data_IF_004375493883
#
_entry.id   IF_004375493883
#
_cell.length_a   1.000
_cell.length_b   1.000
_cell.length_c   1.000
_cell.angle_alpha   90.00
_cell.angle_beta   90.00
_cell.angle_gamma   90.00
#
_symmetry.space_group_name_H-M   'P 1'
#
loop_
_entity.id
_entity.type
_entity.pdbx_description
1 polymer ?
#
# COMPACT_ATOMS: atom_id res chain seq x y z
N UNK A 1 16.60 -13.79 42.78
CA UNK A 1 16.77 -14.23 41.74
C UNK A 1 15.20 -14.97 41.57
N UNK A 2 14.75 -13.89 40.55
CA UNK A 2 13.05 -14.83 39.93
C UNK A 2 13.46 -15.55 38.11
N UNK A 3 13.36 -16.83 38.38
CA UNK A 3 13.41 -17.21 37.36
C UNK A 3 12.69 -16.66 36.05
N UNK A 4 14.16 -16.98 34.73
CA UNK A 4 13.39 -16.14 33.46
C UNK A 4 12.73 -17.46 32.54
N UNK A 5 11.49 -17.10 32.44
CA UNK A 5 10.39 -18.12 31.45
C UNK A 5 10.61 -17.72 29.92
N UNK A 6 11.61 -18.70 29.38
CA UNK A 6 12.44 -18.47 27.98
C UNK A 6 10.65 -18.80 27.32
N UNK A 7 9.82 -17.34 26.88
CA UNK A 7 8.85 -17.63 26.15
C UNK A 7 9.33 -17.91 25.02
N UNK A 8 9.38 -18.98 24.08
CA UNK A 8 9.36 -19.02 22.20
C UNK A 8 8.19 -18.55 21.68
N UNK A 9 8.68 -17.20 20.71
CA UNK A 9 7.87 -16.49 20.50
C UNK A 9 7.70 -17.18 18.89
N UNK A 10 7.00 -18.06 18.44
CA UNK A 10 6.19 -19.03 17.33
C UNK A 10 6.19 -17.16 16.66
N UNK A 11 6.69 -16.63 15.80
CA UNK A 11 6.44 -15.42 14.56
C UNK A 11 5.63 -16.67 13.75
N UNK A 12 4.86 -16.96 14.03
CA UNK A 12 3.56 -17.30 13.13
C UNK A 12 3.47 -16.39 11.24
N UNK A 13 4.69 -16.17 10.65
CA UNK A 13 4.33 -15.44 9.32
C UNK A 13 2.67 -15.97 9.06
N UNK A 14 1.67 -15.21 8.89
CA UNK A 14 0.38 -15.28 8.29
C UNK A 14 1.01 -14.97 6.44
N UNK A 15 1.13 -16.16 5.95
CA UNK A 15 0.76 -15.77 4.59
C UNK A 15 -0.18 -15.17 4.39
N UNK A 16 -0.03 -13.66 3.73
CA UNK A 16 -1.24 -13.10 3.58
C UNK A 16 -1.84 -13.61 1.94
N UNK A 17 -2.83 -14.59 1.95
CA UNK A 17 -3.14 -15.35 0.75
C UNK A 17 -4.16 -14.01 0.01
N UNK A 18 -3.57 -12.69 -0.43
CA UNK A 18 -4.65 -12.27 -1.99
C UNK A 18 -5.76 -13.46 -2.27
N UNK A 19 -6.58 -12.76 -2.53
CA UNK A 19 -8.08 -12.77 -3.19
C UNK A 19 -7.78 -13.17 -4.12
N UNK A 20 -8.22 -14.48 -4.87
CA UNK A 20 -8.04 -14.91 -6.49
C UNK A 20 -8.89 -13.97 -7.36
N UNK A 21 -9.74 -13.00 -6.93
CA UNK A 21 -10.46 -11.54 -7.88
C UNK A 21 -9.82 -10.17 -7.46
N UNK A 22 -9.51 -10.24 -8.67
CA UNK A 22 -8.83 -8.53 -8.71
C UNK A 22 -10.35 -8.16 -7.74
N UNK A 23 -9.69 -6.87 -6.78
CA UNK A 23 -11.06 -6.23 -6.01
C UNK A 23 -12.01 -5.62 -7.16
N UNK A 24 -13.47 -4.85 -7.19
CA UNK A 24 -14.06 -4.01 -8.00
C UNK A 24 -13.54 -2.98 -7.95
N UNK A 25 -13.85 -2.14 -9.34
CA UNK A 25 -13.66 -0.72 -9.21
C UNK A 25 -12.20 -0.75 -9.63
N UNK A 26 -11.37 -1.44 -10.48
CA UNK A 26 -9.82 -1.26 -10.94
C UNK A 26 -9.94 0.14 -11.83
N UNK A 27 -8.91 0.40 -12.13
CA UNK A 27 -8.99 2.31 -12.37
C UNK A 27 -8.96 1.80 -14.10
N UNK A 28 -8.28 0.36 -14.40
CA UNK A 28 -8.35 -0.05 -16.13
C UNK A 28 -10.06 -0.08 -16.36
N UNK A 29 -11.23 -0.28 -15.48
CA UNK A 29 -12.24 -0.23 -16.13
C UNK A 29 -12.95 0.65 -16.65
N UNK A 30 -11.88 1.65 -16.42
CA UNK A 30 -12.36 3.36 -17.32
C UNK A 30 -11.65 3.73 -18.46
N UNK A 31 -11.99 4.05 -19.30
CA UNK A 31 -11.39 4.11 -20.80
C UNK A 31 -10.00 5.38 -21.05
N UNK A 32 -10.49 6.25 -19.62
CA UNK A 32 -8.80 6.92 -19.26
C UNK A 32 -7.96 6.16 -18.94
N UNK A 33 -7.80 5.33 -17.98
CA UNK A 33 -7.01 4.45 -17.41
C UNK A 33 -6.54 3.11 -17.87
N UNK A 34 -7.14 3.08 -19.26
CA UNK A 34 -6.50 1.62 -19.94
C UNK A 34 -5.40 1.52 -19.69
N UNK A 35 -4.91 0.57 -19.66
CA UNK A 35 -3.76 -0.49 -19.46
C UNK A 35 -3.19 -0.31 -21.16
N UNK A 36 -2.00 0.41 -20.99
CA UNK A 36 -1.26 0.58 -22.43
C UNK A 36 -0.13 -0.90 -22.53
N UNK A 37 -0.39 -1.66 -23.61
CA UNK A 37 0.36 -2.76 -23.96
C UNK A 37 1.00 -2.36 -25.32
N UNK A 38 2.45 -3.21 -25.49
CA UNK A 38 2.94 -3.43 -26.35
C UNK A 38 3.31 -4.54 -27.06
N UNK A 39 2.61 -5.81 -26.84
CA UNK A 39 2.19 -7.54 -27.04
C UNK A 39 1.31 -7.53 -26.32
N UNK A 40 1.61 -9.45 -26.13
CA UNK A 40 0.91 -10.11 -25.24
C UNK A 40 0.47 -9.60 -24.35
N UNK A 41 -0.66 -9.92 -23.67
CA UNK A 41 -1.23 -9.55 -22.57
C UNK A 41 -1.92 -10.71 -21.59
N UNK A 42 -1.87 -11.09 -20.04
CA UNK A 42 -2.13 -12.44 -19.49
C UNK A 42 -2.74 -11.77 -18.59
N UNK A 43 -4.37 -11.79 -18.08
CA UNK A 43 -4.64 -12.32 -16.77
C UNK A 43 -5.20 -12.92 -16.69
N UNK A 44 -4.74 -13.87 -15.27
CA UNK A 44 -5.28 -14.99 -14.81
C UNK A 44 -6.51 -14.67 -14.06
N UNK A 45 -7.04 -13.17 -13.90
CA UNK A 45 -8.68 -12.60 -13.44
C UNK A 45 -9.49 -12.09 -14.51
N UNK A 46 -10.82 -12.32 -14.07
CA UNK A 46 -11.32 -11.03 -14.74
C UNK A 46 -11.87 -10.22 -13.90
N UNK A 47 -12.22 -9.22 -15.03
CA UNK A 47 -12.88 -7.82 -14.16
C UNK A 47 -14.38 -8.24 -13.97
N UNK A 48 -14.67 -7.07 -12.85
CA UNK A 48 -16.33 -7.03 -12.83
C UNK A 48 -16.81 -5.72 -12.36
N UNK A 49 -17.68 -5.38 -12.93
CA UNK A 49 -18.65 -3.76 -13.47
C UNK A 49 -17.79 -3.33 -14.35
N UNK A 50 -18.16 -2.11 -14.91
CA UNK A 50 -17.77 -1.41 -15.85
C UNK A 50 -16.95 0.08 -15.24
N UNK A 51 -16.13 -0.11 -13.80
CA UNK A 51 -15.45 0.84 -13.10
C UNK A 51 -16.19 1.83 -12.54
N UNK A 52 -15.49 3.11 -13.09
CA UNK A 52 -15.99 4.16 -11.97
C UNK A 52 -17.19 4.75 -13.08
N UNK A 53 -16.66 4.73 -14.63
CA UNK A 53 -17.08 5.81 -15.45
C UNK A 53 -17.93 4.58 -16.33
N UNK A 54 -19.02 4.80 -16.64
CA UNK A 54 -19.59 3.44 -17.83
C UNK A 54 -19.71 4.57 -19.56
N UNK A 55 -18.58 4.39 -19.83
CA UNK A 55 -18.35 4.73 -21.56
C UNK A 55 -19.05 4.62 -21.97
N UNK A 56 -19.64 3.21 -22.18
CA UNK A 56 -20.97 2.42 -23.29
C UNK A 56 -21.75 2.29 -22.63
N UNK A 57 -22.78 2.59 -22.79
CA UNK A 57 -24.32 2.47 -22.58
C UNK A 57 -25.00 2.23 -23.81
N UNK A 58 -26.35 1.36 -22.83
CA UNK A 58 -27.83 1.20 -24.38
C UNK A 58 -28.29 2.63 -24.88
N UNK A 59 -28.02 3.56 -24.17
CA UNK A 59 -28.83 4.93 -24.57
C UNK A 59 -27.57 6.22 -25.19
N UNK A 60 -27.67 6.84 -26.13
CA UNK A 60 -26.74 8.20 -26.72
C UNK A 60 -26.12 8.02 -27.60
N UNK A 61 -25.05 8.37 -27.31
CA UNK A 61 -24.23 8.60 -28.45
C UNK A 61 -23.19 7.74 -28.81
N UNK A 62 -23.26 6.61 -27.53
CA UNK A 62 -22.19 5.19 -27.69
C UNK A 62 -23.31 4.03 -27.56
N UNK A 63 -24.45 4.39 -28.39
CA UNK A 63 -25.43 3.01 -28.33
C UNK A 63 -24.88 2.58 -29.51
N UNK A 64 -25.45 1.06 -29.92
CA UNK A 64 -25.26 -0.07 -30.64
C UNK A 64 -24.28 -0.90 -30.91
N UNK A 65 -23.30 -1.31 -29.57
CA UNK A 65 -22.54 -2.57 -29.95
C UNK A 65 -23.17 -3.33 -28.59
N UNK A 66 -22.60 -3.42 -27.59
CA UNK A 66 -23.42 -4.14 -26.21
C UNK A 66 -22.38 -2.83 -25.17
N UNK A 67 -23.32 -3.28 -23.88
CA UNK A 67 -23.12 -2.64 -22.94
C UNK A 67 -21.93 -2.70 -22.31
N UNK A 68 -21.15 -1.78 -21.58
CA UNK A 68 -19.94 -1.94 -20.52
C UNK A 68 -20.57 -2.68 -19.06
N UNK A 69 -20.23 -3.71 -18.73
CA UNK A 69 -20.35 -4.48 -17.92
C UNK A 69 -19.30 -5.13 -16.73
N UNK A 70 -18.58 -6.08 -17.47
CA UNK A 70 -16.97 -6.84 -16.35
C UNK A 70 -16.16 -6.44 -17.71
N UNK A 71 -15.96 -5.28 -17.55
CA UNK A 71 -14.91 -4.73 -19.12
C UNK A 71 -13.43 -4.35 -18.27
N UNK A 72 -12.34 -4.48 -19.11
CA UNK A 72 -11.22 -3.76 -19.32
C UNK A 72 -10.85 -2.98 -20.34
N UNK A 73 -10.31 -1.74 -20.41
CA UNK A 73 -10.20 -1.18 -21.14
C UNK A 73 -8.26 -1.54 -21.91
N UNK A 74 -7.49 -1.68 -23.12
CA UNK A 74 -6.37 -1.80 -22.92
C UNK A 74 -6.07 -0.52 -24.57
N UNK A 75 -4.76 0.61 -24.00
CA UNK A 75 -4.47 1.27 -25.12
C UNK A 75 -3.49 0.72 -25.97
N UNK A 76 -3.29 1.45 -26.97
CA UNK A 76 -2.52 0.79 -28.15
C UNK A 76 -2.22 1.91 -28.86
N UNK A 77 -0.68 2.69 -28.78
CA UNK A 77 -0.44 3.48 -29.27
C UNK A 77 0.60 3.22 -30.46
N UNK A 78 0.59 3.68 -31.42
CA UNK A 78 1.07 2.96 -32.81
C UNK A 78 2.52 3.52 -33.29
N UNK A 79 3.60 2.92 -33.11
CA UNK A 79 4.91 2.98 -33.45
C UNK A 79 5.29 3.13 -34.68
N UNK A 80 5.38 1.97 -35.54
CA UNK A 80 5.07 1.82 -37.43
C UNK A 80 3.90 1.16 -37.47
N UNK A 81 3.53 1.69 -38.81
CA UNK A 81 2.89 1.40 -39.79
C UNK A 81 2.43 -0.31 -39.58
N UNK A 82 1.51 -0.72 -39.83
CA UNK A 82 1.28 -2.22 -39.99
C UNK A 82 -0.29 -2.54 -40.07
N UNK A 83 -0.54 -4.35 -40.10
CA UNK A 83 -1.51 -4.34 -39.71
C UNK A 83 -1.61 -4.58 -38.14
N UNK A 84 -2.76 -4.37 -37.42
CA UNK A 84 -3.32 -4.60 -36.28
C UNK A 84 -4.07 -5.78 -36.18
N UNK A 85 -3.66 -6.98 -35.74
CA UNK A 85 -4.49 -7.99 -35.70
C UNK A 85 -4.27 -8.68 -33.89
N UNK A 86 -5.60 -9.54 -33.42
CA UNK A 86 -5.17 -9.97 -32.07
C UNK A 86 -5.82 -10.77 -31.79
N UNK A 87 -5.41 -12.07 -31.02
CA UNK A 87 -6.65 -13.19 -30.51
C UNK A 87 -7.01 -12.83 -28.74
N UNK A 88 -8.48 -12.84 -28.63
CA UNK A 88 -8.67 -12.75 -26.97
C UNK A 88 -9.10 -14.51 -27.08
N UNK A 89 -8.13 -14.88 -26.27
CA UNK A 89 -8.31 -16.57 -26.06
C UNK A 89 -8.92 -16.69 -24.10
N UNK A 90 -10.00 -16.77 -23.91
CA UNK A 90 -10.39 -16.89 -22.62
C UNK A 90 -9.74 -18.75 -21.81
N UNK A 91 -9.60 -18.29 -20.54
CA UNK A 91 -8.98 -18.92 -19.83
C UNK A 91 -9.98 -20.38 -19.73
N UNK A 92 -11.30 -19.77 -19.21
CA UNK A 92 -12.29 -20.61 -19.78
C UNK A 92 -12.68 -20.90 -20.96
N UNK A 93 -12.51 -21.70 -21.47
CA UNK A 93 -13.12 -21.81 -23.16
C UNK A 93 -14.46 -21.57 -23.23
N UNK A 94 -15.59 -21.84 -22.05
CA UNK A 94 -16.99 -21.27 -22.47
C UNK A 94 -17.36 -19.68 -21.96
N UNK A 95 -16.54 -19.34 -21.61
CA UNK A 95 -16.57 -17.58 -21.35
C UNK A 95 -16.86 -17.05 -22.25
N UNK A 96 -17.91 -16.07 -22.27
CA UNK A 96 -18.35 -15.37 -23.94
C UNK A 96 -17.83 -13.60 -23.81
N UNK A 97 -16.64 -13.86 -24.05
CA UNK A 97 -15.95 -12.16 -23.95
C UNK A 97 -16.64 -11.59 -25.27
N UNK A 98 -16.81 -10.47 -25.87
CA UNK A 98 -16.84 -9.58 -26.45
C UNK A 98 -15.93 -8.02 -26.66
N UNK A 99 -15.27 -7.84 -27.80
CA UNK A 99 -14.72 -6.46 -27.65
C UNK A 99 -15.20 -5.29 -28.58
N UNK A 100 -14.69 -4.09 -27.95
CA UNK A 100 -14.80 -3.29 -28.78
C UNK A 100 -13.36 -2.06 -28.62
N UNK A 101 -13.26 -2.23 -30.32
CA UNK A 101 -12.20 -0.84 -30.67
C UNK A 101 -12.44 0.35 -31.02
N UNK A 102 -11.98 1.53 -30.45
CA UNK A 102 -12.20 2.77 -30.44
C UNK A 102 -10.68 3.49 -31.48
N UNK A 103 -10.56 3.96 -32.38
CA UNK A 103 -9.53 5.11 -32.64
C UNK A 103 -9.98 6.35 -31.84
N UNK A 104 -8.98 6.86 -31.63
CA UNK A 104 -9.12 8.26 -30.30
C UNK A 104 -8.65 9.10 -30.66
N UNK A 105 -7.15 9.31 -31.90
CA UNK A 105 -6.82 9.96 -32.09
C UNK A 105 -5.16 10.74 -31.14
N UNK A 106 -4.35 11.37 -31.42
CA UNK A 106 -3.29 11.51 -30.80
C UNK A 106 -3.80 12.69 -29.01
N UNK A 107 -5.12 13.09 -29.32
CA UNK A 107 -5.67 14.50 -28.53
C UNK A 107 -6.11 13.60 -27.53
N UNK A 108 -6.59 12.43 -27.44
CA UNK A 108 -6.94 11.49 -26.38
C UNK A 108 -8.02 11.56 -25.87
N UNK A 109 -9.48 11.60 -26.76
CA UNK A 109 -10.86 11.66 -26.33
C UNK A 109 -11.32 10.36 -25.74
N UNK A 110 -10.51 10.06 -24.67
CA UNK A 110 -10.63 8.94 -23.81
C UNK A 110 -12.39 9.06 -22.95
N UNK A 111 -12.62 10.14 -22.70
CA UNK A 111 -13.47 10.69 -21.68
C UNK A 111 -14.86 11.14 -22.54
N UNK A 112 -14.85 11.08 -23.92
CA UNK A 112 -15.85 11.16 -24.75
C UNK A 112 -15.59 10.22 -26.46
N UNK A 113 -15.93 8.95 -25.97
CA UNK A 113 -15.79 8.48 -26.63
C UNK A 113 -17.57 8.19 -27.40
N UNK A 114 -17.25 8.49 -28.32
CA UNK A 114 -18.77 8.42 -29.61
C UNK A 114 -18.69 6.71 -30.84
N UNK A 115 -19.66 6.95 -31.08
CA UNK A 115 -20.44 6.08 -32.23
C UNK A 115 -19.16 6.26 -33.67
N UNK A 116 -18.81 7.40 -33.73
CA UNK A 116 -17.84 7.78 -34.82
C UNK A 116 -16.50 7.01 -34.47
N UNK A 117 -15.65 7.05 -33.07
CA UNK A 117 -14.64 6.45 -32.72
C UNK A 117 -14.79 4.66 -33.06
N UNK A 118 -15.83 4.12 -33.19
CA UNK A 118 -16.05 2.75 -33.05
C UNK A 118 -15.77 2.20 -34.22
N UNK A 119 -14.44 1.93 -34.63
CA UNK A 119 -13.86 1.04 -35.91
C UNK A 119 -14.17 -0.31 -35.81
N UNK A 120 -14.23 -1.39 -34.27
CA UNK A 120 -14.50 -2.77 -34.46
C UNK A 120 -15.57 -2.73 -33.54
N UNK A 121 -16.71 -3.83 -33.46
CA UNK A 121 -17.34 -4.16 -32.67
C UNK A 121 -17.87 -5.65 -32.44
N UNK A 122 -17.12 -6.65 -32.11
CA UNK A 122 -17.83 -8.00 -31.68
C UNK A 122 -18.45 -8.50 -30.42
N UNK A 123 -19.73 -8.62 -30.83
CA UNK A 123 -20.63 -9.35 -29.71
C UNK A 123 -20.89 -10.57 -29.88
N UNK A 124 -19.94 -11.33 -30.56
CA UNK A 124 -20.16 -12.53 -30.69
C UNK A 124 -20.71 -13.83 -29.64
N UNK A 125 -21.33 -14.04 -29.56
CA UNK A 125 -21.77 -15.30 -28.76
C UNK A 125 -21.11 -16.73 -28.58
N UNK A 126 -20.25 -16.76 -27.17
CA UNK A 126 -19.85 -18.28 -26.88
C UNK A 126 -20.33 -19.55 -26.66
N UNK A 127 -22.15 -20.12 -27.18
CA UNK A 127 -22.43 -21.43 -27.30
C UNK A 127 -21.55 -22.40 -27.97
N UNK A 128 -21.30 -23.55 -27.34
CA UNK A 128 -20.57 -24.56 -27.68
C UNK A 128 -21.24 -24.91 -29.18
N UNK A 129 -19.76 -24.88 -29.62
CA UNK A 129 -19.77 -25.34 -31.02
C UNK A 129 -20.06 -23.46 -32.39
N UNK A 130 -19.88 -22.86 -31.78
CA UNK A 130 -19.83 -21.40 -32.33
C UNK A 130 -18.54 -20.39 -32.77
N UNK A 131 -17.49 -20.92 -31.79
CA UNK A 131 -16.47 -20.67 -31.59
C UNK A 131 -15.42 -21.54 -31.28
N UNK A 132 -14.65 -22.36 -31.81
CA UNK A 132 -13.75 -22.78 -31.15
C UNK A 132 -12.98 -22.40 -29.86
N UNK A 133 -13.33 -22.68 -28.28
CA UNK A 133 -12.10 -22.10 -27.21
C UNK A 133 -12.58 -20.76 -26.80
N UNK A 134 -14.05 -20.65 -27.44
CA UNK A 134 -14.04 -19.10 -26.92
C UNK A 134 -13.28 -17.38 -27.58
N UNK A 135 -12.60 -17.86 -28.80
CA UNK A 135 -11.61 -17.62 -29.13
C UNK A 135 -12.19 -16.12 -30.29
N UNK A 136 -11.84 -14.86 -30.02
CA UNK A 136 -12.49 -13.79 -30.64
C UNK A 136 -10.91 -12.70 -31.57
N UNK A 137 -11.50 -11.84 -31.88
CA UNK A 137 -10.52 -10.97 -32.03
C UNK A 137 -10.31 -10.49 -33.75
N UNK A 138 -9.50 -9.94 -34.20
CA UNK A 138 -9.50 -9.32 -35.71
C UNK A 138 -7.82 -10.52 -36.35
N UNK A 139 -8.32 -10.62 -37.66
CA UNK A 139 -7.34 -11.72 -38.71
C UNK A 139 -7.59 -10.73 -39.57
N UNK A 140 -6.62 -11.08 -40.35
CA UNK A 140 -6.48 -10.98 -42.00
C UNK A 140 -7.17 -11.40 -43.09
N UNK A 141 -8.39 -12.59 -42.23
CA UNK A 141 -9.23 -13.37 -43.83
C UNK A 141 -10.31 -12.64 -43.55
N UNK A 142 -10.87 -12.35 -42.64
CA UNK A 142 -12.24 -11.60 -41.87
C UNK A 142 -12.48 -10.31 -42.73
N UNK A 143 -13.78 -9.96 -43.45
CA UNK A 143 -14.10 -8.41 -44.36
C UNK A 143 -15.28 -7.72 -43.07
N UNK A 144 -15.38 -8.44 -41.86
CA UNK A 144 -16.36 -8.14 -41.23
C UNK A 144 -16.11 -6.64 -40.18
N UNK A 145 -16.54 -5.75 -40.14
CA UNK A 145 -16.18 -4.69 -38.96
C UNK A 145 -16.96 -4.78 -38.11
N UNK A 146 -18.30 -5.56 -37.56
CA UNK A 146 -18.99 -5.69 -36.86
C UNK A 146 -19.72 -6.60 -36.86
N UNK A 147 -20.03 -7.15 -35.48
CA UNK A 147 -20.79 -8.67 -35.15
C UNK A 147 -21.53 -7.85 -34.06
N UNK A 148 -23.26 -7.78 -34.19
CA UNK A 148 -23.62 -7.27 -33.47
C UNK A 148 -24.53 -8.60 -32.15
N UNK A 149 -24.41 -8.05 -30.87
CA UNK A 149 -24.66 -8.76 -29.68
C UNK A 149 -25.31 -10.18 -29.59
N UNK A 150 -25.27 -11.35 -29.50
CA UNK A 150 -25.31 -12.16 -29.83
C UNK A 150 -25.65 -13.32 -30.89
N UNK A 151 -24.38 -12.57 -31.80
CA UNK A 151 -24.49 -13.47 -33.11
C UNK A 151 -23.85 -14.37 -33.09
N UNK A 152 -23.67 -15.86 -33.65
CA UNK A 152 -23.48 -16.68 -33.59
C UNK A 152 -22.68 -16.93 -34.93
N UNK A 153 -20.62 -17.41 -34.79
CA UNK A 153 -20.23 -17.72 -35.96
C UNK A 153 -19.49 -16.48 -36.71
N UNK A 154 -19.33 -15.99 -36.30
CA UNK A 154 -18.01 -14.96 -36.72
C UNK A 154 -17.05 -14.39 -35.38
N UNK A 155 -16.66 -15.12 -35.20
CA UNK A 155 -15.56 -14.81 -34.18
C UNK A 155 -14.31 -13.58 -34.19
N UNK A 156 -13.58 -13.55 -35.68
CA UNK A 156 -13.06 -12.47 -36.03
C UNK A 156 -13.92 -11.35 -37.10
N UNK A 157 -13.35 -10.06 -36.36
CA UNK A 157 -13.32 -9.18 -37.43
C UNK A 157 -12.53 -8.61 -38.35
N UNK A 158 -12.27 -8.21 -39.29
CA UNK A 158 -11.12 -7.64 -39.98
C UNK A 158 -9.97 -6.90 -39.30
N UNK A 159 -8.61 -7.10 -39.62
CA UNK A 159 -7.72 -6.72 -39.34
C UNK A 159 -7.71 -5.05 -39.20
N UNK A 160 -6.82 -4.42 -38.79
CA UNK A 160 -7.14 -2.61 -38.70
C UNK A 160 -5.62 -2.17 -39.25
N UNK A 161 -5.70 -1.65 -40.32
CA UNK A 161 -4.24 -0.30 -41.54
C UNK A 161 -4.40 0.54 -40.31
N UNK A 162 -3.13 0.52 -39.70
CA UNK A 162 -2.60 1.79 -38.90
C UNK A 162 -1.59 2.52 -38.96
N UNK A 163 -1.21 3.33 -38.80
CA UNK A 163 -0.32 4.41 -39.29
C UNK A 163 0.51 4.79 -37.73
N UNK A 164 1.98 5.14 -37.80
CA UNK A 164 2.56 5.82 -36.73
C UNK A 164 1.70 7.14 -36.00
N UNK A 165 1.81 7.05 -34.70
CA UNK A 165 1.06 8.10 -33.94
C UNK A 165 -1.09 7.67 -33.75
N UNK A 166 -1.26 6.73 -34.38
CA UNK A 166 -2.76 6.61 -34.31
C UNK A 166 -2.88 5.67 -32.78
N UNK A 167 -3.72 5.96 -32.14
CA UNK A 167 -4.09 5.51 -30.93
C UNK A 167 -5.53 4.91 -30.63
N UNK A 168 -5.57 3.96 -30.00
CA UNK A 168 -6.77 2.76 -30.09
C UNK A 168 -6.98 2.57 -28.57
N UNK A 169 -8.42 2.25 -28.19
CA UNK A 169 -8.91 1.90 -27.04
C UNK A 169 -9.47 0.64 -27.29
N UNK A 170 -9.08 -0.55 -26.75
CA UNK A 170 -10.18 -1.78 -26.64
C UNK A 170 -10.73 -2.43 -25.38
N UNK A 171 -11.88 -2.18 -25.19
CA UNK A 171 -12.58 -2.51 -24.57
C UNK A 171 -12.80 -3.65 -24.67
N UNK A 172 -12.78 -4.88 -23.52
CA UNK A 172 -13.08 -6.54 -23.44
C UNK A 172 -13.93 -6.40 -22.21
N UNK A 173 -15.01 -6.96 -22.73
CA UNK A 173 -16.26 -7.14 -21.42
C UNK A 173 -16.29 -8.92 -21.71
N UNK A 174 -16.72 -9.13 -19.94
CA UNK A 174 -16.79 -10.43 -20.19
C UNK A 174 -18.24 -10.91 -19.59
N UNK A 175 -19.14 -10.88 -20.48
CA UNK A 175 -20.48 -11.44 -20.57
C UNK A 175 -20.98 -12.58 -19.43
N UNK A 176 -20.53 -13.63 -19.93
CA UNK A 176 -20.05 -14.56 -18.80
C UNK A 176 -20.06 -14.57 -17.47
N UNK A 177 -19.21 -13.56 -17.06
CA UNK A 177 -19.18 -13.21 -15.47
C UNK A 177 -18.61 -13.91 -14.76
N UNK A 178 -17.56 -15.09 -15.41
CA UNK A 178 -17.24 -15.74 -14.60
C UNK A 178 -15.68 -15.14 -14.50
N UNK A 179 -15.07 -15.63 -12.86
CA UNK A 179 -13.62 -15.12 -12.57
C UNK A 179 -13.03 -15.95 -13.35
N UNK A 180 -12.47 -15.90 -14.27
CA UNK A 180 -11.68 -16.77 -15.00
C UNK A 180 -10.86 -15.53 -15.85
N UNK A 181 -9.51 -15.70 -15.88
CA UNK A 181 -9.18 -14.04 -17.26
C UNK A 181 -8.92 -14.92 -18.40
N UNK A 182 -8.15 -14.06 -19.16
CA UNK A 182 -8.09 -14.23 -20.51
C UNK A 182 -6.64 -13.60 -20.92
N UNK A 183 -6.08 -14.20 -22.39
CA UNK A 183 -4.84 -13.48 -23.08
C UNK A 183 -5.58 -12.91 -24.07
N UNK A 184 -4.80 -12.09 -24.30
CA UNK A 184 -4.94 -10.92 -25.23
C UNK A 184 -3.23 -10.99 -26.33
N UNK A 185 -3.81 -11.49 -27.48
CA UNK A 185 -2.23 -11.70 -27.97
C UNK A 185 -2.59 -10.96 -29.60
N UNK A 186 -1.35 -10.14 -29.65
CA UNK A 186 -0.73 -9.57 -30.74
C UNK A 186 0.24 -10.26 -31.94
N UNK A 187 0.93 -11.12 -31.37
CA UNK A 187 2.07 -11.54 -31.85
C UNK A 187 1.94 -11.66 -33.40
N UNK A 188 0.56 -11.63 -34.35
CA UNK A 188 -0.02 -11.90 -35.69
C UNK A 188 0.27 -10.23 -36.37
N UNK A 189 0.59 -9.06 -35.25
CA UNK A 189 0.51 -7.55 -35.92
C UNK A 189 1.57 -7.26 -36.49
N UNK A 190 1.88 -6.64 -37.57
CA UNK A 190 3.07 -6.65 -38.22
C UNK A 190 2.94 -4.94 -38.01
N UNK A 191 2.08 -3.69 -37.15
CA UNK A 191 2.50 -2.78 -36.07
C UNK A 191 2.54 -2.92 -35.19
N UNK A 192 4.07 -1.88 -34.98
CA UNK A 192 4.36 -2.22 -33.64
C UNK A 192 3.88 -1.04 -32.81
N UNK A 193 4.27 -1.34 -31.41
CA UNK A 193 3.18 -0.15 -30.11
C UNK A 193 4.59 0.15 -29.38
N UNK A 194 4.26 1.46 -29.09
CA UNK A 194 5.42 2.51 -28.32
C UNK A 194 4.63 2.28 -26.88
N UNK A 195 5.72 2.51 -25.96
CA UNK A 195 5.74 1.98 -24.55
C UNK A 195 5.52 3.66 -23.86
N UNK A 196 5.55 3.76 -22.32
CA UNK A 196 5.04 4.88 -21.99
C UNK A 196 7.05 5.45 -21.03
N UNK A 197 7.93 4.77 -21.59
CA UNK A 197 9.05 4.72 -21.05
C UNK A 197 9.12 3.69 -19.84
N UNK A 198 10.63 3.86 -19.07
CA UNK A 198 10.70 2.90 -18.18
C UNK A 198 9.98 2.72 -16.78
N UNK A 199 9.44 1.95 -16.03
CA UNK A 199 8.63 1.88 -14.60
C UNK A 199 9.82 2.70 -14.19
N UNK A 200 9.18 3.40 -12.77
CA UNK A 200 10.12 3.86 -11.69
C UNK A 200 9.37 3.84 -10.64
N UNK A 201 9.90 3.87 -9.36
CA UNK A 201 9.36 4.33 -7.96
C UNK A 201 8.20 5.15 -7.92
N UNK A 202 7.36 5.17 -7.42
CA UNK A 202 6.93 6.88 -7.38
C UNK A 202 6.52 6.88 -5.57
N UNK A 203 6.03 5.99 -5.10
CA UNK A 203 6.00 6.58 -3.38
C UNK A 203 6.09 4.62 -2.58
N UNK A 204 6.28 4.77 -1.17
CA UNK A 204 6.41 3.83 -0.05
C UNK A 204 5.41 3.90 0.67
N UNK A 205 4.82 2.87 0.96
CA UNK A 205 3.47 2.86 1.84
C UNK A 205 4.01 2.00 2.83
N UNK A 206 4.04 2.00 4.19
CA UNK A 206 4.16 1.56 5.44
C UNK A 206 2.99 0.64 5.79
N UNK A 207 2.67 -0.30 6.10
CA UNK A 207 1.95 -0.93 7.00
C UNK A 207 1.83 -0.59 8.13
N UNK A 208 2.81 -0.29 8.91
CA UNK A 208 3.05 -0.04 10.32
C UNK A 208 3.78 1.26 9.64
N UNK A 209 3.03 2.49 10.54
CA UNK A 209 3.71 3.67 10.23
C UNK A 209 4.56 4.15 11.24
N UNK A 210 4.89 3.16 12.50
CA UNK A 210 5.55 3.41 13.72
C UNK A 210 6.72 2.67 13.18
N UNK A 211 7.00 1.40 12.31
CA UNK A 211 8.10 0.63 12.37
C UNK A 211 8.13 -0.23 10.76
N UNK A 212 9.12 0.28 10.15
CA UNK A 212 9.43 -0.02 8.54
C UNK A 212 10.76 -0.58 8.41
N UNK A 213 11.17 -1.12 9.63
CA UNK A 213 12.67 -1.56 9.93
C UNK A 213 12.48 -3.26 9.09
N UNK A 214 10.77 -3.71 9.01
CA UNK A 214 11.08 -5.29 8.40
C UNK A 214 10.91 -5.36 7.31
N UNK A 215 10.57 -4.27 6.54
CA UNK A 215 10.06 -4.23 5.12
C UNK A 215 8.61 -3.28 5.13
N UNK A 216 8.39 -2.57 3.67
CA UNK A 216 7.74 -1.95 3.35
C UNK A 216 6.82 -2.77 2.02
N UNK A 217 5.72 -1.70 1.06
CA UNK A 217 5.43 -1.93 0.18
C UNK A 217 5.70 -0.50 -1.07
N UNK A 218 5.92 -0.56 -2.06
CA UNK A 218 6.79 0.16 -3.34
C UNK A 218 5.48 0.18 -4.02
N UNK A 219 5.27 1.34 -4.33
CA UNK A 219 4.06 1.84 -5.45
C UNK A 219 5.13 2.12 -6.74
N UNK A 220 4.60 1.31 -7.66
CA UNK A 220 5.17 1.67 -9.11
C UNK A 220 4.33 3.05 -9.51
N UNK A 221 4.96 3.85 -10.51
CA UNK A 221 4.34 4.61 -11.58
C UNK A 221 3.30 4.10 -12.09
N UNK A 222 3.28 3.08 -12.53
CA UNK A 222 2.71 2.03 -13.46
C UNK A 222 2.53 0.65 -13.52
N UNK A 223 2.04 -0.08 -14.34
CA UNK A 223 1.95 -1.69 -13.65
C UNK A 223 3.28 -2.17 -14.10
N UNK A 224 3.49 -3.04 -13.17
CA UNK A 224 4.49 -4.01 -13.00
C UNK A 224 4.04 -5.64 -13.89
N UNK A 225 4.67 -6.33 -14.79
CA UNK A 225 4.47 -7.61 -14.96
C UNK A 225 4.66 -8.76 -13.75
N UNK A 226 4.04 -9.13 -13.07
CA UNK A 226 4.44 -9.87 -11.99
C UNK A 226 5.39 -11.33 -11.91
N UNK A 227 5.48 -11.82 -13.47
CA UNK A 227 6.43 -12.69 -14.03
C UNK A 227 7.78 -11.87 -14.29
N UNK A 228 8.37 -10.59 -13.73
CA UNK A 228 9.25 -9.94 -13.82
C UNK A 228 9.75 -9.41 -12.31
N UNK A 229 8.99 -10.28 -11.39
CA UNK A 229 9.38 -10.47 -9.93
C UNK A 229 9.71 -11.20 -9.39
N UNK A 230 10.97 -11.40 -9.06
CA UNK A 230 11.71 -12.36 -8.70
C UNK A 230 11.58 -12.11 -7.15
N UNK A 231 10.68 -13.50 -6.71
CA UNK A 231 10.00 -13.38 -5.74
C UNK A 231 11.16 -13.75 -4.07
N UNK A 232 12.34 -13.88 -4.68
CA UNK A 232 13.36 -14.27 -3.31
C UNK A 232 13.83 -12.33 -3.16
N UNK A 233 13.36 -11.40 -4.28
CA UNK A 233 13.78 -10.32 -3.72
C UNK A 233 14.68 -9.47 -4.02
N UNK A 234 15.49 -10.18 -5.30
CA UNK A 234 16.89 -10.10 -5.95
C UNK A 234 16.63 -9.29 -7.11
N UNK A 235 15.65 -8.19 -7.24
CA UNK A 235 15.56 -7.31 -8.10
C UNK A 235 16.35 -6.26 -7.28
N UNK A 236 15.87 -6.31 -5.96
CA UNK A 236 15.91 -4.79 -4.97
C UNK A 236 17.30 -4.83 -4.11
N UNK A 237 18.09 -3.83 -4.54
CA UNK A 237 19.06 -3.51 -3.34
C UNK A 237 18.95 -1.93 -2.65
N UNK A 238 19.32 -2.53 -0.80
CA UNK A 238 19.77 -1.57 -0.11
C UNK A 238 20.55 -0.99 -0.22
N UNK A 239 20.99 0.37 0.07
CA UNK A 239 21.98 1.54 0.32
C UNK A 239 22.11 2.03 1.71
N UNK A 240 23.02 1.61 2.60
CA UNK A 240 24.07 1.10 2.75
C UNK A 240 23.06 -0.42 3.08
N UNK A 241 24.42 -1.72 2.22
CA UNK A 241 23.66 -3.08 2.59
C UNK A 241 24.12 -3.46 3.86
N UNK A 242 23.15 -2.97 4.98
CA UNK A 242 23.54 -3.46 5.94
C UNK A 242 22.24 -4.69 6.35
N UNK A 243 21.19 -5.25 5.12
CA UNK A 243 20.40 -6.14 5.53
C UNK A 243 20.29 -6.20 3.51
N UNK A 244 20.05 -7.65 2.87
CA UNK A 244 19.01 -7.78 1.63
C UNK A 244 17.81 -7.67 1.78
N UNK A 245 16.88 -7.71 0.31
CA UNK A 245 15.87 -8.11 0.43
C UNK A 245 15.57 -9.87 0.16
N UNK A 246 14.46 -10.36 1.62
CA UNK A 246 14.26 -11.53 1.68
C UNK A 246 13.44 -11.82 0.42
N UNK A 247 12.41 -11.51 0.46
CA UNK A 247 11.03 -11.98 -0.56
C UNK A 247 10.61 -10.08 -1.77
N UNK A 248 10.02 -10.33 -2.29
CA UNK A 248 9.41 -9.53 -3.11
C UNK A 248 8.23 -10.06 -3.52
N UNK A 249 7.02 -9.61 -3.32
CA UNK A 249 5.60 -9.90 -3.75
C UNK A 249 4.51 -9.08 -3.98
N UNK A 250 3.65 -8.87 -5.66
CA UNK A 250 3.09 -7.97 -6.28
C UNK A 250 1.96 -8.44 -5.32
N UNK A 251 0.89 -7.33 -4.98
CA UNK A 251 -0.13 -7.36 -4.40
C UNK A 251 -1.54 -8.55 -5.38
N UNK A 252 -1.37 -8.10 -6.62
CA UNK A 252 -2.16 -8.26 -7.54
C UNK A 252 -1.59 -10.11 -8.56
N UNK A 253 -0.59 -10.52 -7.74
CA UNK A 253 0.19 -11.39 -8.52
C UNK A 253 -0.49 -12.67 -8.21
N UNK A 254 -0.67 -13.69 -8.93
CA UNK A 254 -0.69 -15.39 -8.77
C UNK A 254 0.19 -16.54 -9.43
N UNK A 255 1.47 -16.41 -8.58
CA UNK A 255 2.86 -16.36 -9.16
C UNK A 255 3.40 -15.15 -10.37
N UNK A 256 3.62 -15.92 -11.12
CA UNK A 256 4.03 -15.12 -12.57
C UNK A 256 3.24 -14.48 -13.17
N UNK A 257 2.07 -14.84 -12.82
CA UNK A 257 0.40 -14.05 -13.73
C UNK A 257 -0.12 -13.11 -13.51
N UNK A 258 -0.28 -12.16 -14.19
CA UNK A 258 -1.23 -10.68 -13.98
C UNK A 258 -0.43 -9.69 -14.10
N UNK A 259 -0.68 -8.51 -13.16
CA UNK A 259 0.44 -7.49 -13.00
C UNK A 259 0.21 -6.86 -11.47
N UNK A 260 0.83 -5.68 -11.20
CA UNK A 260 0.82 -4.73 -9.71
C UNK A 260 1.15 -3.67 -9.99
N UNK A 261 0.71 -2.92 -9.32
CA UNK A 261 1.34 -1.30 -9.04
C UNK A 261 1.70 -1.48 -7.71
N UNK A 262 1.91 -2.43 -6.75
CA UNK A 262 2.22 -2.48 -5.20
C UNK A 262 2.92 -4.00 -5.43
N UNK A 263 4.59 -3.76 -4.50
CA UNK A 263 4.98 -4.82 -4.40
C UNK A 263 5.51 -4.71 -2.88
N UNK A 264 4.81 -5.46 -2.24
CA UNK A 264 5.86 -5.67 -1.00
C UNK A 264 7.13 -6.52 -0.88
N UNK A 265 7.80 -5.92 0.10
CA UNK A 265 9.17 -5.72 0.01
C UNK A 265 9.58 -6.53 1.46
N UNK A 266 9.83 -7.33 2.05
CA UNK A 266 10.66 -7.69 2.97
C UNK A 266 11.77 -8.21 3.44
N UNK A 267 12.66 -7.58 4.44
CA UNK A 267 14.10 -7.40 4.31
C UNK A 267 14.74 -8.71 5.27
N UNK A 268 15.91 -9.35 4.96
CA UNK A 268 16.45 -10.21 5.63
C UNK A 268 16.44 -10.25 6.96
N UNK A 269 16.19 -9.10 7.47
CA UNK A 269 16.73 -8.46 8.98
C UNK A 269 16.04 -7.29 9.21
N UNK A 270 15.57 -6.73 10.66
CA UNK A 270 15.08 -5.22 10.65
C UNK A 270 16.54 -4.80 10.64
N UNK A 271 16.39 -3.71 10.41
CA UNK A 271 17.57 -2.94 9.55
C UNK A 271 17.68 -1.68 10.93
N UNK A 272 18.71 -1.24 10.96
CA UNK A 272 19.01 -0.42 11.98
C UNK A 272 18.30 0.97 11.64
N UNK A 273 18.39 1.98 12.63
CA UNK A 273 17.63 3.48 12.50
C UNK A 273 18.66 3.75 11.61
N UNK A 274 18.26 4.21 10.86
CA UNK A 274 19.37 5.40 9.47
C UNK A 274 18.21 5.82 8.67
N UNK A 275 18.98 6.15 7.70
CA UNK A 275 18.56 6.97 6.10
C UNK A 275 18.70 5.51 4.89
N UNK A 276 18.03 5.13 4.19
CA UNK A 276 18.29 4.05 3.61
C UNK A 276 18.24 4.61 1.85
N UNK A 277 18.57 4.08 0.55
CA UNK A 277 18.02 3.66 -0.56
C UNK A 277 17.23 2.53 -0.90
N UNK A 278 16.37 2.72 -1.90
CA UNK A 278 16.08 1.48 -2.43
C UNK A 278 16.33 1.58 -3.69
N UNK A 279 16.76 0.55 -4.62
CA UNK A 279 17.46 0.63 -6.00
C UNK A 279 17.32 -0.63 -6.79
N UNK A 280 16.72 -0.46 -8.03
CA UNK A 280 16.84 -1.87 -9.25
C UNK A 280 18.11 -2.66 -9.17
N UNK A 281 18.19 -3.76 -9.58
CA UNK A 281 19.10 -4.70 -9.79
C UNK A 281 18.77 -6.30 -10.64
N UNK A 282 19.01 -6.60 -11.62
CA UNK A 282 18.78 -7.78 -12.52
C UNK A 282 18.88 -8.52 -11.49
N UNK A 283 17.61 -8.71 -11.21
CA UNK A 283 17.24 -10.14 -10.06
C UNK A 283 18.18 -11.75 -10.59
N UNK A 284 17.70 -12.95 -9.94
CA UNK A 284 17.40 -13.83 -10.05
C UNK A 284 16.88 -14.59 -11.63
N UNK A 285 15.96 -13.83 -11.85
CA UNK A 285 15.09 -13.97 -13.19
C UNK A 285 16.23 -13.82 -14.31
N UNK A 286 16.67 -12.99 -14.21
CA UNK A 286 17.54 -12.60 -15.14
C UNK A 286 17.11 -11.07 -15.92
N UNK A 287 16.17 -10.02 -15.35
CA UNK A 287 15.67 -8.88 -15.09
C UNK A 287 15.43 -7.93 -14.31
N UNK A 288 15.98 -6.74 -14.38
CA UNK A 288 15.03 -5.92 -13.28
C UNK A 288 13.19 -5.72 -13.50
N UNK A 289 12.36 -5.13 -12.92
CA UNK A 289 10.92 -4.61 -12.55
C UNK A 289 10.91 -4.84 -14.53
N UNK A 290 9.99 -5.24 -14.88
CA UNK A 290 9.47 -4.77 -16.25
C UNK A 290 7.95 -4.70 -16.16
N UNK A 291 7.42 -3.18 -17.06
CA UNK A 291 6.25 -2.93 -16.85
C UNK A 291 5.26 -3.96 -18.32
N UNK A 292 4.16 -3.83 -18.60
CA UNK A 292 3.34 -4.30 -19.48
C UNK A 292 4.03 -4.41 -20.81
N UNK A 293 4.91 -3.13 -21.33
CA UNK A 293 5.18 -3.51 -22.55
C UNK A 293 6.90 -3.85 -22.33
N UNK A 294 7.37 -4.31 -21.33
CA UNK A 294 8.45 -4.80 -21.43
C UNK A 294 10.26 -3.75 -21.48
N UNK A 295 9.68 -2.59 -20.74
CA UNK A 295 10.50 -2.03 -20.88
C UNK A 295 10.71 -1.83 -19.05
N UNK A 296 12.07 -1.79 -19.26
CA UNK A 296 13.12 -2.55 -17.47
C UNK A 296 13.36 -1.12 -17.10
N UNK A 297 13.07 -1.74 -15.74
CA UNK A 297 13.13 -0.30 -14.55
C UNK A 297 15.33 0.15 -14.74
N UNK A 298 15.08 1.15 -14.88
CA UNK A 298 16.49 1.50 -14.83
C UNK A 298 17.32 1.45 -13.62
N UNK A 299 18.43 0.27 -13.26
CA UNK A 299 19.35 0.27 -12.56
C UNK A 299 19.54 2.18 -11.74
N UNK A 300 19.12 2.94 -12.36
CA UNK A 300 20.12 4.21 -11.64
C UNK A 300 18.23 5.02 -11.14
N UNK A 301 17.21 3.78 -10.98
CA UNK A 301 16.40 4.74 -10.12
C UNK A 301 16.70 4.51 -9.00
N UNK A 302 16.08 5.19 -8.01
CA UNK A 302 16.10 5.05 -6.77
C UNK A 302 14.53 6.07 -5.51
N UNK A 303 14.48 5.12 -4.68
CA UNK A 303 13.91 5.56 -4.02
C UNK A 303 14.49 5.70 -2.39
N UNK A 304 13.98 7.02 -1.63
CA UNK A 304 14.95 7.05 -0.60
C UNK A 304 14.00 6.17 0.65
N UNK A 305 14.32 6.02 1.80
CA UNK A 305 13.25 5.38 3.06
C UNK A 305 14.13 5.78 4.50
N UNK A 306 13.53 6.60 5.42
CA UNK A 306 14.02 6.32 6.70
C UNK A 306 13.94 5.36 7.65
N UNK A 307 14.23 4.79 8.00
CA UNK A 307 13.74 3.83 9.52
C UNK A 307 14.35 4.67 10.92
N UNK A 308 13.36 4.78 11.52
CA UNK A 308 13.33 5.24 12.93
C UNK A 308 13.42 4.57 13.88
N UNK A 309 14.06 4.99 14.97
CA UNK A 309 14.17 4.62 16.28
C UNK A 309 12.86 4.37 17.00
N UNK A 310 12.21 3.40 17.88
CA UNK A 310 11.19 2.64 18.27
C UNK A 310 11.13 3.86 20.02
N UNK A 311 9.90 4.44 19.76
CA UNK A 311 9.46 5.59 20.84
C UNK A 311 10.06 4.89 21.98
N UNK A 312 10.96 5.84 22.94
CA UNK A 312 11.15 5.33 24.53
C UNK A 312 10.69 6.25 25.27
N UNK A 313 10.03 6.56 25.98
CA UNK A 313 9.82 7.21 27.16
C UNK A 313 9.88 6.91 28.43
N UNK A 314 10.52 8.19 29.30
CA UNK A 314 11.12 7.55 30.51
C UNK A 314 10.62 8.83 31.49
N UNK A 315 9.36 8.83 31.97
CA UNK A 315 9.15 9.83 32.55
C UNK A 315 9.83 10.21 34.11
N UNK A 316 10.78 9.35 34.11
CA UNK A 316 11.99 9.95 35.60
C UNK A 316 11.33 8.73 36.42
N UNK A 317 12.48 8.82 37.91
CA UNK A 317 11.87 8.03 38.54
C UNK A 317 11.09 8.50 39.79
N UNK A 318 10.29 7.99 40.47
CA UNK A 318 9.45 8.39 41.68
C UNK A 318 9.95 9.14 42.19
N UNK A 319 8.90 10.43 43.32
CA UNK A 319 9.93 11.53 43.39
C UNK A 319 8.96 11.45 44.95
N UNK A 320 9.50 12.28 46.14
CA UNK A 320 9.17 12.97 47.39
C UNK A 320 9.06 13.99 48.08
N UNK A 321 8.27 14.80 48.19
CA UNK A 321 8.82 16.29 48.62
C UNK A 321 7.46 16.73 49.91
N UNK A 322 7.72 17.50 50.27
CA UNK A 322 7.24 17.75 51.52
C UNK A 322 5.41 18.70 50.88
N UNK A 323 4.50 18.61 52.12
CA UNK A 323 3.48 19.16 51.47
C UNK A 323 3.97 20.80 50.86
N UNK A 324 3.29 21.25 49.72
CA UNK A 324 3.71 22.95 49.15
C UNK A 324 4.95 22.66 48.72
N UNK A 325 5.69 21.59 48.54
CA UNK A 325 6.99 21.51 48.15
C UNK A 325 6.79 21.32 46.18
N UNK A 326 7.21 21.78 45.62
CA UNK A 326 7.21 21.68 43.81
C UNK A 326 8.70 20.29 43.50
N UNK A 327 8.71 20.06 42.55
CA UNK A 327 9.04 18.40 41.79
C UNK A 327 9.19 19.28 40.32
N UNK A 328 10.16 19.15 39.68
CA UNK A 328 10.67 19.27 38.29
C UNK A 328 10.69 17.91 38.03
N UNK A 329 9.26 17.67 37.08
CA UNK A 329 9.52 16.31 35.88
C UNK A 329 10.26 16.44 35.07
N UNK A 330 10.69 15.49 34.53
CA UNK A 330 11.65 15.24 32.94
C UNK A 330 11.61 14.35 32.30
N UNK A 331 10.26 14.22 31.22
CA UNK A 331 10.45 13.19 30.23
C UNK A 331 11.70 13.01 29.47
N UNK A 332 12.42 11.84 29.74
CA UNK A 332 13.24 11.43 28.86
C UNK A 332 13.18 10.39 27.77
N UNK A 333 12.87 11.28 26.34
CA UNK A 333 12.81 10.37 25.26
C UNK A 333 14.02 10.20 24.31
N UNK A 334 13.85 8.87 23.99
CA UNK A 334 14.58 8.37 22.56
C UNK A 334 13.94 7.60 21.67
N UNK A 335 14.33 8.10 20.68
CA UNK A 335 14.11 7.48 19.38
C UNK A 335 12.36 8.24 19.15
N UNK A 336 11.40 7.60 18.46
CA UNK A 336 10.33 8.28 17.58
C UNK A 336 10.32 9.31 16.95
N UNK A 337 11.13 9.40 15.92
CA UNK A 337 10.94 9.89 15.22
C UNK A 337 11.68 12.12 15.39
N UNK A 338 11.40 12.59 15.01
CA UNK A 338 12.01 14.33 14.80
C UNK A 338 11.69 14.90 15.59
N UNK A 339 10.40 14.87 15.76
CA UNK A 339 9.44 15.84 16.64
C UNK A 339 8.49 15.22 17.95
N UNK A 340 8.14 15.63 18.96
CA UNK A 340 7.59 14.83 19.97
C UNK A 340 6.09 15.58 20.84
N UNK A 341 5.31 15.32 20.69
CA UNK A 341 4.03 16.03 21.39
C UNK A 341 3.90 15.76 22.76
N UNK A 342 3.47 16.21 24.10
CA UNK A 342 3.74 15.83 25.35
C UNK A 342 2.11 16.29 25.45
N UNK A 343 1.47 15.12 26.76
CA UNK A 343 0.60 15.45 27.05
C UNK A 343 0.54 14.66 28.84
N UNK A 344 0.87 15.33 29.62
CA UNK A 344 0.64 15.02 30.98
C UNK A 344 -0.84 14.72 31.66
N UNK A 345 -0.82 13.82 32.77
CA UNK A 345 -2.52 13.86 32.97
C UNK A 345 -2.22 12.88 34.70
N UNK A 346 -2.95 13.67 35.60
CA UNK A 346 -3.66 14.59 35.55
C UNK A 346 -3.03 16.17 35.37
N UNK A 347 -3.37 16.87 34.79
CA UNK A 347 -3.24 18.18 34.65
C UNK A 347 -3.10 19.19 35.57
N UNK A 348 -3.99 18.80 36.67
CA UNK A 348 -4.04 19.22 38.26
C UNK A 348 -2.54 19.26 39.07
N UNK A 349 -2.20 20.37 39.42
CA UNK A 349 -0.77 20.91 40.27
C UNK A 349 0.37 21.22 39.68
N UNK A 350 0.18 20.95 37.78
CA UNK A 350 1.15 21.29 36.89
C UNK A 350 1.19 22.43 36.53
N UNK A 351 2.09 23.09 35.93
CA UNK A 351 2.38 24.57 35.62
C UNK A 351 2.70 24.47 34.15
N UNK A 352 2.21 23.22 33.40
CA UNK A 352 2.07 23.15 31.95
C UNK A 352 1.98 21.63 31.67
N UNK A 353 0.42 21.27 31.09
CA UNK A 353 0.49 19.73 30.80
C UNK A 353 0.78 19.27 29.48
N UNK A 354 1.81 20.39 28.51
CA UNK A 354 2.10 19.95 27.17
C UNK A 354 3.66 20.59 27.31
N UNK A 355 4.63 20.45 28.24
CA UNK A 355 5.52 20.09 27.64
C UNK A 355 6.56 19.44 28.24
N UNK A 356 7.83 18.69 28.10
CA UNK A 356 8.77 17.28 28.59
C UNK A 356 9.08 17.28 30.00
N UNK A 357 9.06 18.76 30.21
CA UNK A 357 9.80 19.41 31.55
C UNK A 357 8.66 20.08 32.72
N UNK A 358 7.44 19.77 33.17
CA UNK A 358 6.48 20.44 33.82
C UNK A 358 7.33 20.43 35.33
N UNK A 359 6.72 21.54 35.99
CA UNK A 359 6.74 21.52 37.38
C UNK A 359 5.46 21.43 38.26
N UNK A 360 5.71 20.01 38.73
CA UNK A 360 4.44 19.41 39.39
C UNK A 360 4.53 20.09 41.05
N UNK A 361 2.98 20.41 41.38
CA UNK A 361 3.31 20.90 43.16
C UNK A 361 1.65 20.41 43.08
N UNK A 362 1.32 19.09 43.66
CA UNK A 362 0.78 18.46 43.51
C UNK A 362 0.21 18.43 45.38
N UNK A 363 -1.51 18.36 46.20
CA UNK A 363 -1.54 18.52 47.43
C UNK A 363 -1.49 17.44 48.30
N UNK A 364 -1.67 16.62 47.13
CA UNK A 364 -1.37 14.69 47.80
C UNK A 364 -0.46 14.11 46.72
N UNK A 365 -0.53 12.53 47.24
CA UNK A 365 0.24 11.44 46.84
C UNK A 365 -0.83 11.90 45.39
N UNK A 366 0.10 12.04 44.22
CA UNK A 366 -0.10 12.01 42.61
C UNK A 366 0.50 11.59 41.66
N UNK A 367 0.20 10.46 40.51
CA UNK A 367 0.87 9.71 39.69
C UNK A 367 0.48 10.95 38.63
N UNK A 368 1.82 11.14 38.13
CA UNK A 368 1.57 11.77 36.82
C UNK A 368 2.07 11.06 35.68
N UNK A 369 0.87 10.49 34.85
CA UNK A 369 1.13 10.41 33.03
C UNK A 369 1.67 11.01 32.08
N UNK A 370 2.54 10.69 31.44
CA UNK A 370 2.83 11.46 30.20
C UNK A 370 2.53 10.67 28.97
N UNK A 371 1.92 11.01 27.92
CA UNK A 371 1.71 10.35 26.54
C UNK A 371 3.01 11.24 25.86
N UNK A 372 3.38 10.64 24.76
CA UNK A 372 4.44 11.03 23.74
C UNK A 372 3.99 10.88 22.41
N UNK A 373 3.49 11.70 21.51
CA UNK A 373 3.22 11.42 20.24
C UNK A 373 4.19 11.98 19.31
N UNK A 374 4.88 10.94 18.34
CA UNK A 374 6.08 11.36 17.87
C UNK A 374 5.59 11.56 16.31
N UNK A 375 6.31 12.29 15.88
CA UNK A 375 5.78 12.97 14.48
C UNK A 375 4.26 13.47 14.18
N UNK A 376 3.33 13.54 14.57
CA UNK A 376 1.73 13.47 14.88
C UNK A 376 1.15 12.32 14.84
N UNK A 377 2.08 11.36 14.83
CA UNK A 377 1.24 9.78 14.54
C UNK A 377 1.07 9.45 15.82
N UNK A 378 -0.38 9.54 16.39
CA UNK A 378 -0.79 9.18 17.51
C UNK A 378 -0.83 7.52 17.72
N UNK A 379 -0.97 6.60 16.38
CA UNK A 379 -0.72 5.32 16.05
C UNK A 379 0.70 4.89 17.22
N UNK A 380 1.72 5.87 16.82
CA UNK A 380 3.25 5.13 17.50
C UNK A 380 3.37 6.45 19.29
N UNK A 381 1.86 6.33 19.48
CA UNK A 381 2.46 7.22 20.89
C UNK A 381 2.97 6.31 21.95
N UNK A 382 3.60 6.75 23.40
CA UNK A 382 4.11 5.77 24.13
C UNK A 382 4.21 6.78 25.37
N UNK A 383 3.72 6.13 26.43
CA UNK A 383 3.09 6.33 27.86
C UNK A 383 4.06 5.91 28.99
N UNK A 384 4.54 7.18 29.98
CA UNK A 384 5.21 6.46 30.66
C UNK A 384 4.77 6.93 32.67
N UNK A 385 5.13 7.06 33.67
CA UNK A 385 4.39 7.31 34.62
C UNK A 385 5.76 7.55 35.91
N UNK A 386 5.04 8.75 36.48
CA UNK A 386 5.95 8.85 38.03
C UNK A 386 4.76 9.40 39.23
N UNK A 387 5.53 8.72 39.96
CA UNK A 387 4.79 8.54 41.77
C UNK A 387 5.08 9.84 42.41
N UNK A 388 4.66 10.66 42.51
CA UNK A 388 4.63 11.76 43.85
C UNK A 388 4.21 11.69 44.94
N UNK A 389 5.37 11.52 45.72
CA UNK A 389 4.49 11.30 47.15
C UNK A 389 5.03 12.13 47.93
N UNK A 390 3.93 13.12 48.99
CA UNK A 390 3.80 13.91 49.66
C UNK A 390 3.62 13.86 51.04
N UNK A 391 4.77 13.94 51.85
CA UNK A 391 5.54 14.07 52.85
C UNK A 391 4.17 15.26 53.77
N UNK A 392 3.38 14.47 54.21
CA UNK A 392 2.56 15.33 55.41
C UNK A 392 3.72 15.55 56.50
N UNK A 393 3.47 17.26 57.23
CA UNK A 393 3.95 17.29 58.81
C UNK A 393 4.53 16.63 59.72
N UNK A 394 4.79 16.76 60.61
CA UNK A 394 5.11 16.33 61.74
C UNK A 394 4.03 17.53 62.92
N UNK A 395 3.17 16.83 64.19
CA UNK A 395 3.12 17.66 64.65
C UNK A 395 3.34 16.93 66.29
N UNK A 396 3.73 18.23 66.92
CA UNK A 396 4.06 17.39 68.71
C UNK A 396 2.77 17.01 69.48
N UNK A 397 2.81 16.19 69.94
CA UNK A 397 1.41 15.95 70.75
C UNK A 397 1.23 16.01 71.70
N UNK A 398 2.91 16.33 72.53
CA UNK A 398 3.09 16.89 74.16
C UNK A 398 2.22 18.70 74.11
N UNK A 399 1.46 18.40 75.18
CA UNK A 399 0.80 19.50 75.99
C UNK A 399 1.69 20.27 76.39
N UNK A 400 2.22 21.81 76.59
CA UNK A 400 2.76 22.33 77.32
C UNK A 400 2.87 22.00 78.68
N UNK A 401 3.67 21.85 79.12
CA UNK A 401 4.34 21.54 80.42
C UNK A 401 5.83 22.41 81.23
N UNK A 402 5.73 21.98 82.58
CA UNK A 402 6.85 22.78 83.17
C UNK A 402 7.78 21.65 83.48
N UNK A 403 8.83 21.63 83.53
CA UNK A 403 9.59 20.50 84.29
C UNK A 403 10.91 21.25 85.12
N UNK A 404 11.44 20.80 85.69
CA UNK A 404 12.25 21.07 87.03
C UNK A 404 13.78 20.83 85.98
N UNK A 405 14.95 21.70 86.50
CA UNK A 405 16.42 21.96 86.02
C UNK A 405 16.75 20.21 86.24
N UNK A 406 17.17 19.76 85.66
CA UNK A 406 17.72 18.23 85.17
C UNK A 406 16.85 17.35 84.89
N UNK A 407 15.73 17.35 84.86
CA UNK A 407 14.44 16.24 84.43
C UNK A 407 14.32 15.90 83.30
N UNK A 408 13.99 15.31 82.26
CA UNK A 408 13.28 14.77 80.52
C UNK A 408 12.54 14.64 80.89
N UNK A 409 11.66 15.12 79.85
CA UNK A 409 10.33 14.81 79.26
C UNK A 409 10.53 14.01 78.02
N UNK A 410 9.38 12.99 77.61
CA UNK A 410 9.61 12.06 76.40
C UNK A 410 8.81 13.12 75.62
N UNK A 411 9.02 13.90 74.24
CA UNK A 411 8.29 14.06 73.23
C UNK A 411 7.55 13.14 72.23
N UNK A 412 6.67 13.39 72.16
CA UNK A 412 5.81 12.59 71.08
C UNK A 412 5.45 13.21 70.27
N UNK A 413 6.33 12.78 68.92
CA UNK A 413 5.75 13.59 67.39
C UNK A 413 4.93 12.24 66.95
N UNK A 414 3.77 13.09 66.49
CA UNK A 414 2.74 12.40 65.05
C UNK A 414 2.28 13.07 63.87
N UNK A 415 3.35 11.97 63.07
CA UNK A 415 3.74 12.43 61.60
C UNK A 415 4.04 11.33 60.88
N UNK A 416 4.25 11.56 59.22
CA UNK A 416 4.97 10.42 58.34
C UNK A 416 5.77 9.47 59.07
N UNK A 417 5.12 8.08 58.58
CA UNK A 417 6.31 6.95 59.39
C UNK A 417 7.88 7.29 58.13
N UNK A 418 7.85 8.00 57.39
CA UNK A 418 9.05 8.24 56.73
C UNK A 418 10.09 9.66 57.37
N UNK A 419 10.23 9.85 58.73
CA UNK A 419 10.55 10.94 59.01
C UNK A 419 11.29 9.87 60.03
N UNK A 420 12.18 9.92 60.53
CA UNK A 420 12.95 9.59 61.83
C UNK A 420 13.10 10.68 62.68
N UNK A 421 12.41 10.73 63.61
CA UNK A 421 12.82 11.52 65.37
C UNK A 421 13.60 10.99 65.82
N UNK A 422 14.91 11.83 66.33
CA UNK A 422 15.83 11.56 67.08
C UNK A 422 16.11 13.23 68.34
#
# INVERSE_FOLDING_TARGET
>A
MKPLLLLTLLISFASRSYSQTLPPLQPEQDACNALQLCGTFYTPYSYSGFGFVQELSQVGPNAGCFTEGNSVWFKLVVATAGNIVFAITPVNATDDYDFIVHKIGPNDTCSNLTTANRIRCNGNNNLAGSNPGGIIGLNMASTLTYVAAGTFGSSYLQFIAAVPGDVYLIMVDNFSASAAGFTIDFTGSTATFQGTGNPVYDSLVFDDPCNNSEGFRVQMNKPIRCSSIATDGSDFQIFPALATVNSAAGFNCSGANGYTQDIDITFSSPLPPGNYKLTPKTGTDGNTLLDLCLEAQLTTDTIEFQVIAPLIVNAGPDQVTCIGGSVQLDAQITGGGMTHTYTWTPASGLNSATVSNPVATPTGNTTYTVTVIPDGKPACAAQDDVEITILQGFDLANSDTVICKGASVNLTALGSTAYTYT
#
